data_IF_733731996624
#
_entry.id   IF_733731996624
#
_cell.length_a   1.000
_cell.length_b   1.000
_cell.length_c   1.000
_cell.angle_alpha   90.00
_cell.angle_beta   90.00
_cell.angle_gamma   90.00
#
_symmetry.space_group_name_H-M   'P 1'
#
loop_
_entity.id
_entity.type
_entity.pdbx_description
1 polymer ?
#
# COMPACT_ATOMS: atom_id res chain seq x y z
N UNK A 1 -11.43 6.46 -2.94
CA UNK A 1 -12.44 5.41 -2.39
C UNK A 1 -11.67 3.88 -2.31
N UNK A 2 -12.23 3.12 -1.46
CA UNK A 2 -12.02 1.70 -1.00
C UNK A 2 -12.67 0.72 -2.16
N UNK A 3 -11.94 -0.58 -1.89
CA UNK A 3 -12.63 -1.23 -3.72
C UNK A 3 -13.43 -2.01 -2.88
N UNK A 4 -14.61 -1.64 -3.30
CA UNK A 4 -15.55 -2.54 -2.57
C UNK A 4 -15.94 -3.92 -3.22
N UNK A 5 -15.38 -4.17 -4.08
CA UNK A 5 -15.22 -5.76 -4.73
C UNK A 5 -14.62 -6.63 -3.77
N UNK A 6 -13.55 -6.29 -3.18
CA UNK A 6 -12.73 -6.93 -2.28
C UNK A 6 -13.45 -7.02 -0.59
N UNK A 7 -14.23 -6.14 -0.29
CA UNK A 7 -15.13 -5.83 1.11
C UNK A 7 -16.31 -6.76 0.51
N UNK A 8 -17.12 -6.50 -0.35
CA UNK A 8 -18.23 -6.99 -0.72
C UNK A 8 -17.94 -8.77 0.01
N UNK A 9 -16.79 -9.09 -1.23
CA UNK A 9 -16.29 -10.62 -1.08
C UNK A 9 -16.04 -10.76 0.48
N UNK A 10 -14.79 -9.86 1.20
CA UNK A 10 -14.81 -10.33 2.54
C UNK A 10 -16.41 -10.67 3.52
N UNK A 11 -16.95 -10.05 2.86
CA UNK A 11 -18.31 -9.69 3.48
C UNK A 11 -19.38 -11.00 3.61
N UNK A 12 -18.93 -11.58 2.48
CA UNK A 12 -20.08 -12.70 1.79
C UNK A 12 -19.04 -13.86 2.31
N UNK A 13 -17.97 -14.11 2.91
CA UNK A 13 -17.45 -14.93 3.16
C UNK A 13 -16.57 -15.65 1.98
N UNK A 14 -16.67 -14.95 0.87
CA UNK A 14 -16.06 -15.52 -0.32
C UNK A 14 -14.29 -15.44 -0.04
N UNK A 15 -14.13 -14.12 0.44
CA UNK A 15 -12.85 -13.49 0.88
C UNK A 15 -12.93 -14.34 2.31
N UNK A 16 -11.39 -14.64 2.84
CA UNK A 16 -11.21 -15.13 4.29
C UNK A 16 -10.09 -14.29 4.98
N UNK A 17 -11.11 -13.11 5.43
CA UNK A 17 -9.89 -12.06 6.44
C UNK A 17 -10.75 -11.73 7.35
N UNK A 18 -10.23 -11.03 8.48
CA UNK A 18 -10.70 -11.06 9.91
C UNK A 18 -11.00 -9.47 9.56
N UNK A 19 -12.57 -9.03 9.98
CA UNK A 19 -13.00 -8.18 9.99
C UNK A 19 -13.20 -7.46 11.64
N UNK A 20 -12.84 -6.14 11.64
CA UNK A 20 -12.92 -5.32 12.93
C UNK A 20 -14.05 -4.69 12.23
N UNK A 21 -14.91 -4.37 13.39
CA UNK A 21 -15.95 -2.59 13.34
C UNK A 21 -15.28 -1.58 13.58
N UNK A 22 -15.44 -0.44 12.35
CA UNK A 22 -14.77 0.51 12.52
C UNK A 22 -15.87 1.51 11.98
N UNK A 23 -16.38 2.35 12.83
CA UNK A 23 -17.69 3.36 12.30
C UNK A 23 -17.53 4.52 10.84
N UNK A 24 -15.87 4.56 10.86
CA UNK A 24 -15.42 5.25 10.37
C UNK A 24 -14.59 5.64 9.20
N UNK A 25 -15.13 4.30 8.42
CA UNK A 25 -15.10 3.29 7.74
C UNK A 25 -16.46 3.47 6.41
N UNK A 26 -16.26 3.53 4.89
CA UNK A 26 -16.88 3.43 4.16
C UNK A 26 -17.96 2.33 3.99
N UNK A 27 -17.68 1.06 4.78
CA UNK A 27 -18.49 0.10 4.87
C UNK A 27 -18.69 -0.30 6.42
N UNK A 28 -18.03 0.49 7.41
CA UNK A 28 -18.82 0.12 8.99
C UNK A 28 -17.41 -0.88 9.63
N UNK A 29 -16.84 -1.26 8.34
CA UNK A 29 -15.35 -2.34 8.91
C UNK A 29 -14.47 -2.24 8.38
N UNK A 30 -12.91 -2.28 8.73
CA UNK A 30 -11.91 -2.63 8.24
C UNK A 30 -11.31 -4.05 8.18
N UNK A 31 -10.54 -4.45 7.45
CA UNK A 31 -9.48 -5.62 7.27
C UNK A 31 -8.41 -5.79 8.70
N UNK A 32 -8.58 -6.46 9.32
CA UNK A 32 -7.49 -6.83 9.85
C UNK A 32 -5.99 -7.30 9.21
N UNK A 33 -4.90 -6.86 8.83
CA UNK A 33 -3.22 -7.14 8.04
C UNK A 33 -2.10 -7.18 9.25
N UNK A 34 -1.55 -7.64 9.00
CA UNK A 34 -0.31 -7.76 9.69
C UNK A 34 1.06 -7.16 8.85
N UNK A 35 2.39 -6.60 9.21
CA UNK A 35 2.88 -6.26 9.01
C UNK A 35 4.22 -6.73 9.79
N UNK A 36 5.26 -7.28 9.90
CA UNK A 36 6.63 -7.69 10.54
C UNK A 36 7.89 -7.00 9.94
N UNK A 37 8.13 -6.54 10.84
CA UNK A 37 10.07 -6.02 10.97
C UNK A 37 10.77 -6.27 11.81
N UNK A 38 12.01 -7.34 11.31
CA UNK A 38 13.21 -7.29 12.54
C UNK A 38 14.28 -7.02 11.71
N UNK A 39 15.48 -7.54 12.62
CA UNK A 39 16.57 -7.20 12.26
C UNK A 39 17.70 -8.52 12.68
N UNK A 40 18.55 -9.32 11.61
CA UNK A 40 19.82 -9.73 11.91
C UNK A 40 20.99 -9.27 11.81
N UNK A 41 21.36 -8.84 12.85
CA UNK A 41 22.95 -8.14 12.34
C UNK A 41 22.44 -6.69 11.59
N UNK A 42 22.96 -6.47 10.87
CA UNK A 42 22.89 -5.38 10.33
C UNK A 42 21.75 -5.82 8.43
N UNK A 43 20.93 -6.98 8.75
CA UNK A 43 20.08 -7.27 7.46
C UNK A 43 19.08 -6.09 8.32
N UNK A 44 18.70 -5.52 8.10
CA UNK A 44 17.21 -5.35 7.97
C UNK A 44 16.36 -5.41 6.83
N UNK A 45 14.76 -6.18 7.47
CA UNK A 45 13.87 -6.85 6.99
C UNK A 45 12.32 -6.16 7.16
N UNK A 46 11.56 -6.22 6.10
CA UNK A 46 10.39 -6.25 6.22
C UNK A 46 9.36 -6.21 5.89
N UNK A 47 8.86 -7.79 6.20
CA UNK A 47 7.75 -8.60 5.58
C UNK A 47 6.26 -7.51 5.44
N UNK A 48 6.10 -7.15 4.37
CA UNK A 48 4.74 -6.82 3.82
C UNK A 48 3.57 -7.32 3.80
N UNK A 49 2.13 -7.65 3.99
CA UNK A 49 1.12 -8.17 3.49
C UNK A 49 0.71 -7.73 2.07
N UNK A 50 1.50 -7.81 0.98
CA UNK A 50 0.93 -6.67 -0.09
C UNK A 50 2.33 -6.66 -1.97
N UNK A 51 1.77 -7.01 -3.10
CA UNK A 51 2.58 -6.78 -3.58
C UNK A 51 2.64 -4.88 -4.16
N UNK A 52 3.69 -4.69 -3.19
CA UNK A 52 4.45 -3.49 -3.44
C UNK A 52 5.07 -2.83 -4.87
N UNK A 53 4.48 -1.18 -5.11
CA UNK A 53 5.72 -1.01 -5.95
C UNK A 53 6.92 -0.43 -5.50
N UNK A 54 7.92 -0.35 -6.40
CA UNK A 54 9.35 -0.53 -5.59
C UNK A 54 9.29 0.87 -5.13
N UNK A 55 8.60 2.01 -6.08
CA UNK A 55 8.85 3.10 -5.69
C UNK A 55 8.28 4.14 -4.62
N UNK A 56 7.65 3.07 -3.72
CA UNK A 56 7.51 3.42 -2.39
C UNK A 56 8.03 2.71 -0.96
N UNK A 57 9.24 2.01 -1.69
CA UNK A 57 10.10 1.15 -1.01
C UNK A 57 11.49 2.34 -0.64
N UNK A 58 11.89 2.65 -2.44
CA UNK A 58 12.94 3.13 -2.47
C UNK A 58 13.05 4.93 -3.12
N UNK A 59 11.64 5.08 -2.97
CA UNK A 59 11.46 6.77 -3.82
C UNK A 59 11.84 6.41 -5.29
N UNK A 60 12.03 7.65 -5.60
CA UNK A 60 11.70 8.03 -6.69
C UNK A 60 10.14 7.86 -7.60
N UNK A 61 9.47 8.72 -7.08
CA UNK A 61 8.35 8.76 -7.52
C UNK A 61 8.27 9.27 -8.57
N UNK A 62 6.96 9.06 -9.75
CA UNK A 62 6.99 10.04 -10.91
C UNK A 62 6.70 11.39 -11.23
N UNK A 63 7.05 12.50 -11.99
CA UNK A 63 7.13 13.30 -11.49
C UNK A 63 5.26 13.81 -12.32
N UNK A 64 4.59 14.74 -11.85
CA UNK A 64 3.41 15.39 -12.29
C UNK A 64 3.37 15.06 -13.83
N UNK A 65 4.46 15.07 -14.72
CA UNK A 65 4.21 15.02 -16.11
C UNK A 65 4.28 13.33 -16.17
N UNK A 66 4.65 12.39 -15.59
CA UNK A 66 4.73 11.15 -15.65
C UNK A 66 3.98 10.57 -15.25
N UNK A 67 3.30 10.88 -14.13
CA UNK A 67 2.19 10.15 -13.64
C UNK A 67 0.46 10.24 -14.27
N UNK A 68 0.16 9.25 -13.27
CA UNK A 68 -1.75 9.07 -14.10
C UNK A 68 -2.88 10.18 -13.61
N UNK A 69 -2.45 10.69 -12.56
CA UNK A 69 -3.47 11.55 -11.71
C UNK A 69 -2.71 13.16 -12.52
N UNK A 70 -1.66 12.88 -12.94
CA UNK A 70 -1.20 14.65 -13.61
C UNK A 70 -0.69 15.50 -11.84
N UNK A 71 -0.43 14.44 -10.79
CA UNK A 71 -0.57 15.40 -9.92
C UNK A 71 1.27 14.55 -9.48
N UNK A 72 2.17 15.95 -8.70
CA UNK A 72 3.36 15.17 -8.62
C UNK A 72 3.76 14.57 -7.27
N UNK A 73 4.83 14.14 -7.00
CA UNK A 73 5.38 12.90 -5.98
C UNK A 73 5.32 13.57 -4.26
N UNK A 74 4.68 14.82 -4.35
CA UNK A 74 4.22 15.11 -2.83
C UNK A 74 2.97 14.39 -2.65
N UNK A 75 1.98 13.84 -3.15
CA UNK A 75 1.18 13.16 -3.17
C UNK A 75 1.43 12.08 -1.93
N UNK A 76 2.50 11.15 -2.71
CA UNK A 76 2.98 9.99 -1.94
C UNK A 76 3.88 9.90 -0.78
N UNK A 77 3.49 8.88 -0.44
CA UNK A 77 4.16 8.98 1.43
C UNK A 77 6.02 8.99 1.32
N UNK A 78 6.23 9.63 2.58
CA UNK A 78 7.94 9.06 2.38
C UNK A 78 8.36 7.67 2.22
N UNK A 79 9.49 7.10 1.39
CA UNK A 79 9.79 5.79 1.26
C UNK A 79 9.90 5.25 2.34
N UNK A 80 9.75 3.67 2.27
CA UNK A 80 10.07 3.01 3.55
C UNK A 80 12.02 3.22 4.22
N UNK A 81 12.43 3.01 3.09
CA UNK A 81 13.93 3.13 3.57
C UNK A 81 14.26 4.54 4.44
N UNK A 82 14.05 5.56 3.79
CA UNK A 82 13.33 6.91 4.14
C UNK A 82 12.89 6.43 5.98
N UNK A 83 11.90 6.03 6.58
CA UNK A 83 11.21 5.76 7.28
C UNK A 83 12.29 4.95 8.56
N UNK A 84 13.04 3.52 7.60
CA UNK A 84 13.93 2.79 8.37
C UNK A 84 15.35 3.45 8.78
N UNK A 85 15.46 4.74 8.50
CA UNK A 85 16.80 5.18 7.69
C UNK A 85 18.31 4.18 7.49
N UNK A 86 17.90 3.17 6.54
CA UNK A 86 18.26 2.63 6.29
C UNK A 86 18.42 2.53 4.53
N UNK A 87 19.89 2.67 3.98
CA UNK A 87 19.84 3.18 2.27
C UNK A 87 19.40 1.06 2.06
N UNK A 88 19.81 -0.01 2.93
CA UNK A 88 19.35 -1.28 2.16
C UNK A 88 17.86 -1.66 3.14
N UNK A 89 17.30 -2.04 2.22
CA UNK A 89 15.46 -2.54 3.53
C UNK A 89 15.17 -4.03 2.06
N UNK A 90 15.22 -5.08 3.55
CA UNK A 90 15.07 -6.19 2.43
C UNK A 90 13.59 -6.53 2.54
N UNK A 91 12.83 -6.40 1.05
CA UNK A 91 11.24 -6.14 1.31
C UNK A 91 10.51 -8.22 0.92
N UNK A 92 9.91 -8.69 1.96
CA UNK A 92 9.12 -9.70 1.92
C UNK A 92 7.52 -9.31 1.97
N UNK A 93 7.45 -9.25 0.21
CA UNK A 93 5.99 -9.25 -0.27
C UNK A 93 5.03 -10.44 0.12
N UNK A 94 3.80 -10.40 0.21
CA UNK A 94 2.94 -11.10 0.74
C UNK A 94 3.01 -12.21 1.83
N UNK A 95 4.05 -11.20 2.34
CA UNK A 95 3.66 -12.00 3.69
C UNK A 95 2.59 -11.90 5.27
N UNK A 96 2.50 -12.84 5.98
CA UNK A 96 1.77 -12.85 6.48
C UNK A 96 0.08 -13.10 6.13
N UNK A 97 0.06 -12.02 5.31
CA UNK A 97 -1.48 -11.88 4.49
C UNK A 97 -1.86 -11.52 3.32
N UNK A 98 -2.32 -11.25 2.96
CA UNK A 98 -2.30 -10.09 1.23
C UNK A 98 -3.33 -8.93 1.28
N UNK A 99 -3.19 -8.01 0.92
CA UNK A 99 -3.77 -7.01 0.13
C UNK A 99 -3.61 -6.45 -1.47
N UNK A 100 -3.28 -7.56 -2.01
CA UNK A 100 -3.20 -6.67 -3.38
C UNK A 100 -2.30 -6.20 -3.71
N UNK A 101 -2.13 -5.16 -4.77
CA UNK A 101 -1.18 -4.40 -5.42
C UNK A 101 -1.63 -3.08 -4.32
N UNK A 102 -0.28 -2.56 -4.05
CA UNK A 102 -0.09 -1.13 -3.16
C UNK A 102 0.74 -0.06 -4.22
N UNK A 103 0.13 1.07 -4.61
CA UNK A 103 0.70 1.59 -6.19
C UNK A 103 0.85 2.79 -5.21
N UNK A 104 1.76 3.62 -5.99
CA UNK A 104 1.60 5.43 -5.54
C UNK A 104 0.17 5.74 -5.49
N UNK A 105 0.28 7.09 -4.69
CA UNK A 105 -0.96 7.17 -4.75
C UNK A 105 -0.95 8.46 -6.47
N UNK A 106 -0.11 9.09 -6.44
CA UNK A 106 0.03 10.24 -7.76
C UNK A 106 0.23 9.31 -9.04
N UNK A 107 0.28 7.96 -9.18
CA UNK A 107 -0.08 7.08 -10.22
C UNK A 107 -1.01 6.43 -10.03
N UNK A 108 -2.12 6.01 -9.00
CA UNK A 108 -3.00 5.34 -8.55
C UNK A 108 -4.23 5.63 -9.80
N UNK A 109 -4.28 5.04 -11.17
CA UNK A 109 -6.16 5.15 -11.98
C UNK A 109 -7.15 4.05 -11.54
N UNK A 110 -8.05 4.20 -11.91
CA UNK A 110 -9.31 3.71 -12.08
C UNK A 110 -10.24 4.07 -13.00
N UNK A 111 -10.65 3.06 -13.71
CA UNK A 111 -11.98 3.08 -14.66
C UNK A 111 -12.88 4.09 -14.13
N UNK A 112 -13.23 5.05 -14.72
CA UNK A 112 -14.18 6.19 -14.54
C UNK A 112 -15.78 5.69 -14.22
N UNK A 113 -16.56 4.94 -15.07
CA UNK A 113 -17.22 4.29 -15.20
C UNK A 113 -17.70 3.17 -14.45
N UNK A 114 -16.27 1.73 -13.64
CA UNK A 114 -16.90 0.91 -13.26
C UNK A 114 -15.62 0.37 -12.30
N UNK A 115 -15.05 1.89 -11.63
CA UNK A 115 -14.25 1.31 -10.72
C UNK A 115 -14.03 -0.20 -9.94
N UNK A 116 -12.38 -0.53 -10.23
CA UNK A 116 -12.05 -2.20 -9.64
C UNK A 116 -12.62 -3.39 -10.50
N UNK A 117 -14.02 -3.11 -11.32
CA UNK A 117 -14.24 -4.36 -11.99
C UNK A 117 -13.53 -3.94 -13.85
N UNK A 118 -13.10 -3.10 -14.15
CA UNK A 118 -12.90 -2.65 -15.60
C UNK A 118 -11.57 -1.89 -15.19
N UNK A 119 -10.89 -2.17 -16.68
CA UNK A 119 -9.18 -1.68 -16.71
C UNK A 119 -9.35 -0.27 -17.62
N UNK A 120 -8.19 0.30 -17.27
CA UNK A 120 -8.07 1.62 -17.88
C UNK A 120 -6.68 1.99 -18.37
N UNK A 121 -6.50 2.80 -19.34
CA UNK A 121 -5.17 3.22 -19.69
C UNK A 121 -5.16 4.77 -19.38
N UNK A 122 -4.34 5.32 -18.96
CA UNK A 122 -3.58 6.85 -18.68
C UNK A 122 -3.36 7.64 -19.51
N UNK A 123 -3.15 8.70 -19.62
CA UNK A 123 -2.77 9.63 -20.63
C UNK A 123 -1.47 9.55 -21.08
N UNK A 124 -0.43 8.29 -20.50
CA UNK A 124 0.42 7.55 -21.51
C UNK A 124 0.24 6.04 -22.14
N UNK A 125 -0.59 5.86 -22.24
CA UNK A 125 -0.98 4.69 -22.86
C UNK A 125 -0.46 3.15 -22.00
N UNK A 126 -0.06 3.54 -20.87
CA UNK A 126 0.24 2.80 -19.82
C UNK A 126 -1.40 1.99 -19.04
N UNK A 127 -1.55 0.69 -19.16
CA UNK A 127 -2.60 0.14 -17.93
C UNK A 127 -2.38 0.29 -16.52
N UNK A 128 -3.37 0.26 -16.25
CA UNK A 128 -3.31 0.17 -14.82
C UNK A 128 -4.46 -1.03 -13.97
N UNK A 129 -3.67 -2.16 -14.47
CA UNK A 129 -4.17 -3.23 -13.94
C UNK A 129 -4.15 -3.64 -11.95
N UNK A 130 -3.04 -2.83 -11.46
CA UNK A 130 -2.87 -3.58 -10.32
C UNK A 130 -3.41 -2.93 -9.46
N UNK A 131 -4.25 -1.93 -9.96
CA UNK A 131 -5.57 -0.59 -9.31
C UNK A 131 -6.54 -1.72 -8.96
N UNK A 132 -7.16 -2.02 -9.69
CA UNK A 132 -8.37 -2.73 -9.63
C UNK A 132 -8.00 -3.86 -8.84
N UNK A 133 -6.78 -4.76 -8.37
CA UNK A 133 -6.89 -5.88 -7.59
C UNK A 133 -5.76 -5.01 -6.37
N UNK A 134 -6.51 -3.73 -6.03
CA UNK A 134 -5.78 -3.39 -4.80
C UNK A 134 -6.73 -2.58 -3.78
N UNK A 135 -6.53 -2.65 -2.58
CA UNK A 135 -7.14 -2.07 -1.50
C UNK A 135 -8.04 -0.44 -1.43
N UNK A 136 -7.34 0.06 -2.41
CA UNK A 136 -7.27 1.31 -2.80
C UNK A 136 -6.13 2.53 -2.31
N UNK A 137 -6.05 3.22 -2.81
CA UNK A 137 -4.76 4.30 -2.60
C UNK A 137 -4.30 4.99 -1.84
N UNK A 138 -4.92 5.06 -1.00
CA UNK A 138 -5.23 5.11 0.78
C UNK A 138 -3.77 4.00 1.63
N UNK A 139 -4.32 3.13 1.04
CA UNK A 139 -3.20 1.58 1.29
C UNK A 139 -1.53 1.89 1.70
N UNK A 140 -1.08 2.87 0.89
CA UNK A 140 0.57 2.82 0.42
C UNK A 140 0.78 3.92 1.66
N UNK A 141 0.19 5.00 2.03
CA UNK A 141 -0.21 5.74 2.97
C UNK A 141 -0.21 4.84 4.83
N UNK A 142 -0.95 4.31 4.82
CA UNK A 142 -1.04 3.28 6.13
C UNK A 142 -0.09 2.76 6.25
N UNK A 143 0.34 2.00 4.72
CA UNK A 143 1.31 1.04 5.36
C UNK A 143 2.88 2.04 5.94
N UNK A 144 3.11 3.13 5.01
CA UNK A 144 3.89 3.91 5.54
C UNK A 144 3.84 4.59 7.21
N UNK A 145 2.63 4.51 7.73
CA UNK A 145 2.35 5.24 8.67
C UNK A 145 2.76 4.38 10.09
N UNK A 146 2.03 3.10 9.38
CA UNK A 146 2.32 1.81 10.51
C UNK A 146 3.56 1.77 10.77
N UNK A 147 4.01 1.65 9.63
CA UNK A 147 5.91 1.38 9.29
C UNK A 147 6.87 2.40 10.52
N UNK A 148 6.07 3.65 10.07
CA UNK A 148 7.28 4.70 11.15
C UNK A 148 6.72 4.61 12.50
N UNK A 149 5.22 4.40 12.64
CA UNK A 149 4.72 3.76 14.09
C UNK A 149 6.26 2.73 15.14
N UNK A 150 6.33 1.48 14.01
CA UNK A 150 7.27 0.73 14.28
C UNK A 150 8.63 0.59 14.34
N UNK A 151 9.01 1.70 13.52
CA UNK A 151 10.66 2.23 13.80
C UNK A 151 10.77 2.94 15.20
N UNK A 152 9.37 3.73 15.38
CA UNK A 152 9.49 4.60 16.20
C UNK A 152 9.83 3.18 17.77
N UNK A 153 9.17 2.40 17.50
CA UNK A 153 9.87 0.97 18.32
C UNK A 153 10.74 0.48 18.58
N UNK A 154 11.19 0.45 17.54
CA UNK A 154 12.73 -0.09 17.43
C UNK A 154 13.64 0.76 18.00
N UNK A 155 13.63 2.04 17.70
CA UNK A 155 14.82 3.29 18.14
C UNK A 155 14.77 3.41 19.55
N UNK A 156 13.43 3.26 20.07
CA UNK A 156 13.19 3.40 21.59
C UNK A 156 14.50 2.69 22.28
N UNK A 157 14.45 1.08 22.25
CA UNK A 157 15.32 0.36 22.58
C UNK A 157 16.45 0.40 21.90
N UNK A 158 17.28 1.12 21.39
CA UNK A 158 18.58 1.66 21.24
C UNK A 158 18.93 2.53 22.26
N UNK A 159 17.87 3.82 22.89
CA UNK A 159 18.25 4.60 24.06
C UNK A 159 18.42 4.22 25.18
#
# INVERSE_FOLDING_TARGET
>A
VDNYVLMLGTKAGILQADRHHKKDTTYGYALKTEMTYFEIGHLKMLLIPCEIFPELVFGRYLSSEESAEGKGPEMNPTPLTQIAAAEELLIFGLANDELGYVIPPNDFLLAPGIPYLDRVKDRHDRNHYEETNSMGPKTAQRIADVFAGMMKTVHAVDK
#
